data_IF_272758601425
#
_entry.id   IF_272758601425
#
_cell.length_a   1.000
_cell.length_b   1.000
_cell.length_c   1.000
_cell.angle_alpha   90.00
_cell.angle_beta   90.00
_cell.angle_gamma   90.00
#
_symmetry.space_group_name_H-M   'P 1'
#
loop_
_entity.id
_entity.type
_entity.pdbx_description
1 polymer ?
#
# COMPACT_ATOMS: atom_id res chain seq x y z
N UNK A 1 2.31 -3.14 0.93
CA UNK A 1 1.42 -1.38 0.02
C UNK A 1 2.35 -0.72 0.53
N UNK A 2 2.55 0.36 -0.99
CA UNK A 2 3.57 1.47 -0.80
C UNK A 2 2.88 2.53 -1.25
N UNK A 3 3.37 3.54 -0.56
CA UNK A 3 2.94 5.14 -1.25
C UNK A 3 3.00 6.17 -0.57
N UNK A 4 2.61 7.24 -1.43
CA UNK A 4 3.13 8.56 -0.36
C UNK A 4 1.82 8.98 0.45
N UNK A 5 2.29 10.02 1.40
CA UNK A 5 1.22 10.02 2.44
C UNK A 5 -0.18 10.40 1.80
N UNK A 6 -1.10 10.20 2.07
CA UNK A 6 -2.78 10.68 1.51
C UNK A 6 -2.76 9.80 0.17
N UNK A 7 -2.02 9.27 -0.04
CA UNK A 7 -2.61 8.37 -1.56
C UNK A 7 -3.08 7.09 -1.35
N UNK A 8 -4.42 7.33 0.06
CA UNK A 8 -5.09 6.58 0.35
C UNK A 8 -5.03 4.29 0.95
N UNK A 9 -4.15 4.21 0.98
CA UNK A 9 -3.36 3.34 1.18
C UNK A 9 -4.62 2.75 2.70
N UNK A 10 -4.34 3.21 3.82
CA UNK A 10 -5.10 2.66 4.84
C UNK A 10 -6.91 3.04 4.36
N UNK A 11 -6.92 3.53 3.41
CA UNK A 11 -8.57 3.46 2.75
C UNK A 11 -8.71 2.03 1.91
N UNK A 12 -7.59 1.63 1.32
CA UNK A 12 -7.75 0.76 0.64
C UNK A 12 -7.63 -0.51 1.24
N UNK A 13 -6.88 -0.68 2.38
CA UNK A 13 -6.65 -1.34 3.16
C UNK A 13 -8.20 -1.99 3.67
N UNK A 14 -9.07 -0.51 4.35
CA UNK A 14 -10.31 -0.72 4.98
C UNK A 14 -11.35 -1.70 3.99
N UNK A 15 -10.98 -1.16 2.73
CA UNK A 15 -11.82 -1.48 1.42
C UNK A 15 -11.68 -3.31 1.04
N UNK A 16 -10.43 -3.60 1.34
CA UNK A 16 -10.07 -4.84 1.07
C UNK A 16 -10.29 -6.28 2.22
N UNK A 17 -10.26 -5.13 3.36
CA UNK A 17 -11.46 -6.10 4.29
C UNK A 17 -12.45 -6.25 4.37
N UNK A 18 -13.23 -5.36 4.58
CA UNK A 18 -14.55 -5.07 3.86
C UNK A 18 -14.93 -6.02 3.35
N UNK A 19 -14.96 -6.16 1.92
CA UNK A 19 -14.60 -7.07 0.78
C UNK A 19 -14.79 -8.42 1.36
N UNK A 20 -13.67 -8.88 1.61
CA UNK A 20 -13.03 -9.86 2.52
C UNK A 20 -14.36 -10.45 4.05
N UNK A 21 -14.76 -9.88 4.56
CA UNK A 21 -15.81 -9.76 5.19
C UNK A 21 -17.36 -10.14 5.02
N UNK A 22 -17.62 -10.17 3.34
CA UNK A 22 -18.65 -10.25 2.65
C UNK A 22 -19.55 -8.48 3.30
N UNK A 23 -19.00 -7.52 3.20
CA UNK A 23 -20.10 -6.45 3.59
C UNK A 23 -19.86 -6.09 2.18
N UNK A 24 -21.26 -5.25 2.15
CA UNK A 24 -22.32 -5.22 1.11
C UNK A 24 -22.33 -3.97 1.16
N UNK A 25 -22.65 -2.78 0.13
CA UNK A 25 -23.09 -1.67 -0.28
C UNK A 25 -24.36 -1.56 0.20
N UNK A 26 -24.81 -2.37 0.62
CA UNK A 26 -26.87 -2.29 1.14
C UNK A 26 -26.61 -2.90 2.86
N UNK A 27 -25.09 -2.96 3.41
CA UNK A 27 -25.40 -3.32 5.10
C UNK A 27 -25.65 -2.32 5.73
N UNK A 28 -25.40 -0.95 5.34
CA UNK A 28 -25.47 0.37 6.27
C UNK A 28 -24.36 0.06 7.20
N UNK A 29 -22.90 -0.70 7.11
CA UNK A 29 -22.11 -0.99 7.76
C UNK A 29 -20.45 -0.87 7.37
N UNK A 30 -19.81 -0.38 7.85
CA UNK A 30 -18.47 -0.26 7.42
C UNK A 30 -17.46 -0.22 8.61
N UNK A 31 -16.37 -1.41 8.41
CA UNK A 31 -15.55 -1.54 9.57
C UNK A 31 -13.98 -0.96 9.31
N UNK A 32 -13.47 -0.24 10.28
CA UNK A 32 -12.84 0.52 9.87
C UNK A 32 -11.13 -0.10 10.86
N UNK A 33 -10.24 -0.56 10.65
CA UNK A 33 -9.16 -0.84 11.50
C UNK A 33 -8.79 0.35 11.97
N UNK A 34 -8.72 0.24 13.25
CA UNK A 34 -8.20 1.00 14.50
C UNK A 34 -6.82 0.29 15.35
N UNK A 35 -6.13 1.37 15.83
CA UNK A 35 -5.24 0.48 16.56
C UNK A 35 -6.01 0.63 18.12
N UNK A 36 -6.02 -0.10 19.06
CA UNK A 36 -6.25 -0.08 20.27
C UNK A 36 -5.56 0.74 21.00
N UNK A 37 -5.82 2.29 20.87
CA UNK A 37 -4.82 3.26 21.96
C UNK A 37 -5.96 3.26 23.14
N UNK A 38 -5.50 2.64 24.25
CA UNK A 38 -5.80 2.43 25.75
C UNK A 38 -6.01 3.97 25.96
N UNK A 39 -7.56 4.52 26.70
CA UNK A 39 -8.49 5.94 26.84
C UNK A 39 -7.92 7.06 26.75
N UNK A 40 -7.15 7.26 25.69
CA UNK A 40 -6.63 8.56 25.42
C UNK A 40 -6.91 9.04 23.84
N UNK A 41 -8.19 9.61 24.18
CA UNK A 41 -8.69 10.78 23.11
C UNK A 41 -8.04 11.33 22.41
N UNK A 42 -7.14 10.53 21.06
CA UNK A 42 -6.97 10.87 19.74
C UNK A 42 -7.33 9.97 18.86
N UNK A 43 -8.47 10.62 18.11
CA UNK A 43 -8.64 9.32 16.46
C UNK A 43 -7.40 9.13 15.89
N UNK A 44 -7.63 7.21 16.10
CA UNK A 44 -6.41 6.53 15.60
C UNK A 44 -5.72 7.07 14.31
N UNK A 45 -6.48 7.77 13.04
CA UNK A 45 -6.71 8.14 12.04
C UNK A 45 -5.89 9.10 11.99
N UNK A 46 -5.20 10.03 13.15
CA UNK A 46 -4.52 11.27 12.29
C UNK A 46 -3.22 11.12 13.03
N UNK A 47 -2.68 9.97 13.80
CA UNK A 47 -1.20 9.51 13.90
C UNK A 47 -0.53 9.07 13.05
N UNK A 48 0.41 10.74 12.23
CA UNK A 48 1.17 9.51 11.20
C UNK A 48 2.27 8.07 11.05
N UNK A 49 1.43 7.33 10.87
CA UNK A 49 2.26 5.61 10.94
C UNK A 49 4.00 5.41 11.55
N UNK A 50 4.61 5.56 11.98
CA UNK A 50 6.18 5.56 11.55
C UNK A 50 6.21 4.23 11.46
N UNK A 51 5.50 2.91 11.57
CA UNK A 51 6.10 1.78 11.37
C UNK A 51 5.24 1.34 10.54
N UNK A 52 5.86 -0.09 9.97
CA UNK A 52 5.50 -1.07 9.20
C UNK A 52 4.10 -1.98 9.59
N UNK A 53 3.09 -1.87 9.36
CA UNK A 53 2.91 -2.70 10.07
C UNK A 53 1.92 -4.13 9.29
N UNK A 54 1.50 -5.55 9.79
CA UNK A 54 1.56 -6.25 8.86
C UNK A 54 0.19 -7.10 9.51
N UNK A 55 -1.07 -6.47 8.92
CA UNK A 55 -2.12 -7.16 9.23
C UNK A 55 -2.44 -8.65 8.71
N UNK A 56 -2.89 -9.82 9.68
CA UNK A 56 -2.80 -11.03 9.59
C UNK A 56 -4.44 -11.07 9.48
N UNK A 57 -5.20 -11.51 8.30
CA UNK A 57 -6.97 -11.25 8.17
C UNK A 57 -7.08 -12.70 7.69
N UNK A 58 -8.13 -13.29 9.04
CA UNK A 58 -8.23 -14.83 8.61
C UNK A 58 -9.73 -14.40 9.05
N UNK A 59 -10.69 -15.32 7.87
CA UNK A 59 -12.44 -14.92 8.04
C UNK A 59 -12.67 -16.02 8.06
N UNK A 60 -13.30 -17.07 9.14
CA UNK A 60 -13.85 -18.56 9.09
C UNK A 60 -14.55 -18.69 7.82
N UNK A 61 -15.66 -17.93 7.30
CA UNK A 61 -16.63 -17.64 6.30
C UNK A 61 -15.78 -18.22 5.28
N UNK A 62 -14.39 -17.38 5.08
CA UNK A 62 -13.69 -17.70 3.43
C UNK A 62 -12.30 -18.51 4.03
N UNK A 63 -12.44 -19.09 2.82
CA UNK A 63 -11.04 -20.18 2.55
C UNK A 63 -9.63 -19.45 2.44
N UNK A 64 -9.67 -17.82 2.00
CA UNK A 64 -8.83 -17.30 2.03
C UNK A 64 -7.94 -16.61 3.35
N UNK A 65 -6.96 -16.66 3.67
CA UNK A 65 -6.22 -16.31 4.57
C UNK A 65 -5.27 -15.06 3.82
N UNK A 66 -5.12 -13.49 4.14
CA UNK A 66 -5.01 -12.38 3.89
C UNK A 66 -3.97 -12.01 4.76
N UNK A 67 -2.93 -11.62 4.28
CA UNK A 67 -1.85 -11.05 4.93
C UNK A 67 -1.29 -9.65 4.30
N UNK A 68 -1.66 -8.36 4.77
CA UNK A 68 -1.03 -6.80 4.54
C UNK A 68 0.16 -6.62 4.69
N UNK A 69 1.05 -6.36 4.10
CA UNK A 69 2.19 -4.98 5.04
C UNK A 69 1.36 -3.85 4.70
N UNK A 70 1.39 -3.07 5.53
CA UNK A 70 1.25 -1.39 5.20
C UNK A 70 2.50 -0.41 5.70
N UNK A 71 3.14 0.50 4.59
CA UNK A 71 3.84 0.89 4.88
C UNK A 71 3.76 1.88 5.36
N UNK A 72 4.21 3.27 6.17
CA UNK A 72 4.19 4.69 6.51
C UNK A 72 4.02 4.85 5.38
N UNK A 73 3.12 6.42 5.08
CA UNK A 73 3.43 7.23 3.87
C UNK A 73 4.81 8.22 3.59
N UNK A 74 5.74 8.16 2.82
CA UNK A 74 6.55 8.77 1.99
C UNK A 74 6.06 10.04 2.26
N UNK A 75 7.06 11.06 1.53
CA UNK A 75 6.96 12.68 0.95
C UNK A 75 6.38 12.97 1.98
N UNK A 76 6.24 12.75 3.46
CA UNK A 76 5.96 13.67 4.30
C UNK A 76 6.93 14.44 4.61
N UNK A 77 6.32 15.78 5.79
CA UNK A 77 7.10 16.55 6.30
C UNK A 77 8.67 16.49 6.88
N UNK A 78 8.50 14.64 7.25
CA UNK A 78 9.73 13.93 8.06
C UNK A 78 11.46 13.81 7.49
N UNK A 79 11.53 13.93 5.80
CA UNK A 79 12.21 14.25 4.65
C UNK A 79 13.30 12.61 4.12
N UNK A 80 14.38 12.63 3.87
CA UNK A 80 14.40 11.95 3.05
C UNK A 80 15.19 10.66 4.12
N UNK A 81 15.57 10.66 4.81
CA UNK A 81 15.82 9.80 5.82
C UNK A 81 14.94 8.94 6.38
N UNK A 82 13.61 9.28 6.53
CA UNK A 82 12.84 8.75 6.96
C UNK A 82 12.16 7.85 5.66
N UNK A 83 12.00 8.14 5.13
CA UNK A 83 11.59 7.66 3.63
C UNK A 83 12.67 6.02 3.06
N UNK A 84 13.62 6.02 3.08
CA UNK A 84 14.86 5.40 3.27
C UNK A 84 14.69 4.31 4.07
N UNK A 85 14.33 4.54 5.23
CA UNK A 85 14.24 3.67 6.42
C UNK A 85 12.84 2.69 5.62
N UNK A 86 11.78 2.95 4.93
CA UNK A 86 10.87 2.28 4.89
C UNK A 86 11.76 0.80 4.29
N UNK A 87 12.45 0.93 3.28
CA UNK A 87 13.15 -0.18 2.44
C UNK A 87 14.07 -1.31 3.10
N UNK A 88 15.06 -0.22 4.25
CA UNK A 88 15.63 -1.12 5.46
C UNK A 88 14.50 -1.73 6.41
N UNK A 89 13.84 -1.39 6.76
CA UNK A 89 12.38 -1.91 7.57
C UNK A 89 11.74 -3.12 6.75
N UNK A 90 11.10 -3.11 5.63
CA UNK A 90 10.76 -4.23 4.88
C UNK A 90 12.11 -5.03 4.61
N UNK A 91 13.29 -4.49 4.15
CA UNK A 91 14.78 -5.74 4.12
C UNK A 91 14.93 -6.53 5.46
N UNK A 92 14.81 -5.70 6.35
CA UNK A 92 14.78 -6.54 8.12
C UNK A 92 13.53 -7.40 8.09
N UNK A 93 12.14 -7.34 7.88
CA UNK A 93 11.08 -7.88 8.02
C UNK A 93 11.00 -9.00 7.03
N UNK A 94 11.58 -9.02 5.68
CA UNK A 94 11.68 -10.13 5.00
C UNK A 94 12.69 -10.90 5.20
N UNK A 95 14.05 -10.69 5.73
CA UNK A 95 15.23 -11.64 6.61
C UNK A 95 15.39 -12.07 7.66
N UNK A 96 14.37 -11.42 8.94
CA UNK A 96 13.92 -12.00 10.10
C UNK A 96 13.55 -13.54 9.98
N UNK A 97 14.04 -14.42 10.84
CA UNK A 97 13.38 -15.82 11.19
C UNK A 97 11.86 -15.86 11.54
N UNK A 98 10.99 -14.35 11.83
CA UNK A 98 10.12 -14.63 12.26
C UNK A 98 9.31 -13.71 11.68
N UNK A 99 9.49 -12.96 10.00
CA UNK A 99 9.60 -12.11 9.25
C UNK A 99 8.17 -12.90 8.21
N UNK A 100 7.67 -11.42 7.27
CA UNK A 100 7.09 -12.38 6.04
C UNK A 100 8.19 -12.93 5.42
N UNK A 101 7.80 -14.42 4.84
CA UNK A 101 9.02 -14.60 3.90
C UNK A 101 8.62 -15.04 2.84
N UNK A 102 7.44 -14.93 2.32
CA UNK A 102 6.27 -15.00 0.51
C UNK A 102 5.77 -13.83 0.62
N UNK A 103 5.77 -12.86 -0.48
CA UNK A 103 4.94 -12.39 -1.12
C UNK A 103 4.59 -12.45 -2.86
N UNK A 104 2.84 -12.59 -2.49
CA UNK A 104 2.52 -12.53 -3.38
C UNK A 104 2.17 -11.05 -4.32
N UNK A 105 2.40 -10.18 -4.39
CA UNK A 105 2.26 -8.76 -4.64
C UNK A 105 2.06 -7.85 -3.84
N UNK A 106 3.14 -6.47 -4.86
CA UNK A 106 3.84 -5.56 -4.64
C UNK A 106 2.82 -4.21 -4.92
N UNK A 107 2.36 -3.83 -3.92
CA UNK A 107 1.02 -2.60 -4.43
C UNK A 107 1.73 -1.71 -4.31
N UNK A 108 2.03 -1.15 -5.28
CA UNK A 108 2.48 0.62 -5.44
C UNK A 108 0.86 1.64 -5.81
N UNK A 109 0.63 2.14 -4.38
CA UNK A 109 -0.23 3.78 -4.43
C UNK A 109 -0.46 4.84 -5.14
N UNK A 110 -0.82 5.37 -6.00
CA UNK A 110 -0.66 6.87 -6.71
C UNK A 110 -2.47 7.11 -6.39
N UNK A 111 -2.26 8.53 -7.02
CA UNK A 111 -3.68 8.91 -6.82
C UNK A 111 -4.39 9.21 -8.15
N UNK A 112 -5.09 9.82 -8.97
CA UNK A 112 -5.55 9.17 -10.40
C UNK A 112 -5.01 10.76 -11.35
N UNK A 113 -5.34 11.76 -9.72
CA UNK A 113 -4.56 13.33 -10.28
C UNK A 113 -3.02 12.92 -10.41
N UNK A 114 -2.43 12.10 -10.34
CA UNK A 114 -0.88 12.11 -10.65
C UNK A 114 -0.42 12.34 -11.88
N UNK A 115 -0.06 13.28 -12.03
CA UNK A 115 0.44 13.78 -14.05
C UNK A 115 1.69 13.39 -13.77
N UNK A 116 2.93 13.12 -13.06
CA UNK A 116 4.46 12.87 -13.18
C UNK A 116 4.78 12.22 -11.73
N UNK A 117 5.41 11.58 -11.71
CA UNK A 117 6.32 10.87 -10.72
C UNK A 117 7.62 11.60 -10.36
N UNK A 118 7.21 12.25 -9.08
CA UNK A 118 8.88 12.86 -9.15
C UNK A 118 10.26 11.88 -8.35
N UNK A 119 11.63 12.78 -8.61
CA UNK A 119 12.47 11.73 -7.76
C UNK A 119 12.16 11.41 -7.00
N UNK A 120 11.56 11.77 -5.92
CA UNK A 120 11.79 11.13 -5.17
C UNK A 120 10.96 10.09 -4.70
N UNK A 121 9.34 10.14 -5.88
CA UNK A 121 8.80 9.36 -5.54
C UNK A 121 9.53 7.76 -6.17
N UNK A 122 9.88 8.09 -7.59
CA UNK A 122 10.77 6.76 -8.39
C UNK A 122 11.49 6.61 -7.37
N UNK A 123 12.52 7.10 -7.00
CA UNK A 123 13.44 6.81 -6.30
C UNK A 123 13.14 5.64 -5.17
N UNK A 124 12.28 5.80 -4.63
CA UNK A 124 11.38 5.04 -3.00
C UNK A 124 10.36 3.71 -3.77
N UNK A 125 10.12 3.82 -5.22
CA UNK A 125 9.38 2.79 -6.09
C UNK A 125 10.96 2.01 -6.64
N UNK A 126 11.92 2.87 -6.61
CA UNK A 126 13.31 1.37 -7.63
C UNK A 126 13.45 1.07 -5.95
N UNK A 127 13.67 1.72 -5.00
CA UNK A 127 14.44 1.33 -3.49
C UNK A 127 13.56 0.14 -3.10
N UNK A 128 11.88 0.16 -3.09
CA UNK A 128 11.49 -0.89 -2.13
C UNK A 128 11.26 -1.59 -3.66
N UNK A 129 11.31 -2.10 -4.94
CA UNK A 129 11.40 -2.88 -6.33
C UNK A 129 12.94 -3.75 -6.27
N UNK A 130 13.89 -3.01 -5.75
CA UNK A 130 15.40 -3.84 -5.48
C UNK A 130 15.16 -4.47 -4.30
N UNK A 131 14.38 -4.94 -3.37
CA UNK A 131 14.34 -5.89 -2.36
C UNK A 131 13.92 -7.19 -2.77
N UNK A 132 13.63 -7.34 -3.96
CA UNK A 132 12.65 -8.53 -5.11
C UNK A 132 13.62 -8.47 -6.39
N UNK A 133 13.50 -9.55 -6.65
CA UNK A 133 14.44 -10.49 -7.99
C UNK A 133 13.32 -9.67 -9.11
N UNK A 134 13.89 -9.86 -10.33
CA UNK A 134 13.41 -9.62 -12.02
C UNK A 134 12.04 -9.67 -12.12
N UNK A 135 11.70 -11.22 -11.25
CA UNK A 135 10.66 -12.20 -11.81
C UNK A 135 9.45 -11.55 -10.77
N UNK A 136 9.58 -10.48 -9.89
CA UNK A 136 8.66 -9.90 -9.12
C UNK A 136 7.62 -9.07 -10.35
N UNK A 137 7.89 -8.60 -11.78
CA UNK A 137 7.38 -7.91 -12.21
C UNK A 137 5.88 -8.11 -12.39
N UNK A 138 5.48 -9.19 -12.66
CA UNK A 138 3.90 -9.96 -13.03
C UNK A 138 3.48 -9.88 -12.42
N UNK A 139 3.81 -9.37 -10.40
CA UNK A 139 3.66 -9.11 -8.94
C UNK A 139 3.56 -7.93 -8.79
N UNK A 140 3.59 -6.84 -9.57
CA UNK A 140 3.92 -5.43 -9.41
C UNK A 140 2.09 -4.44 -9.53
N UNK A 141 1.35 -4.45 -8.99
CA UNK A 141 0.40 -3.92 -9.03
C UNK A 141 -0.09 -2.46 -9.03
N UNK A 142 -0.33 -1.43 -9.20
CA UNK A 142 -0.59 0.23 -9.28
C UNK A 142 -1.95 0.03 -9.27
N UNK A 143 -2.38 0.76 -7.77
CA UNK A 143 -3.44 0.80 -7.13
C UNK A 143 -3.89 2.82 -7.72
N UNK A 144 -4.91 3.47 -8.36
CA UNK A 144 -4.93 4.09 -8.44
C UNK A 144 -5.99 4.62 -7.56
N UNK A 145 -5.98 5.70 -6.63
CA UNK A 145 -7.02 6.13 -5.57
C UNK A 145 -7.40 7.08 -5.98
N UNK A 146 -8.50 8.23 -5.13
CA UNK A 146 -9.34 9.38 -5.55
C UNK A 146 -9.44 9.41 -6.92
N UNK A 147 -10.17 8.38 -7.75
CA UNK A 147 -10.97 8.25 -8.66
C UNK A 147 -11.94 8.60 -8.97
N UNK A 148 -12.35 9.49 -9.69
CA UNK A 148 -14.26 10.13 -10.37
C UNK A 148 -14.81 8.71 -10.79
N UNK A 149 -14.49 7.60 -11.01
CA UNK A 149 -14.72 6.94 -11.28
C UNK A 149 -13.97 6.49 -13.08
N UNK A 150 -13.62 7.09 -13.83
CA UNK A 150 -12.85 7.85 -15.54
C UNK A 150 -11.88 7.54 -15.26
N UNK A 151 -11.52 6.96 -16.68
CA UNK A 151 -10.27 6.12 -16.96
C UNK A 151 -9.30 7.03 -16.23
N UNK A 152 -8.29 7.21 -15.39
CA UNK A 152 -7.10 7.67 -14.72
C UNK A 152 -5.93 7.88 -15.66
N UNK A 153 -6.16 8.46 -16.55
CA UNK A 153 -4.83 9.04 -17.98
C UNK A 153 -3.93 9.42 -17.68
N UNK A 154 -3.91 10.69 -16.50
CA UNK A 154 -2.76 11.46 -15.97
C UNK A 154 -1.75 10.62 -15.04
N UNK A 155 -2.75 9.74 -14.49
CA UNK A 155 -1.81 8.39 -13.63
C UNK A 155 -1.08 7.32 -14.18
N UNK A 156 -1.54 6.87 -15.27
CA UNK A 156 -1.60 5.69 -16.23
C UNK A 156 -0.08 6.33 -17.16
N UNK A 157 -0.05 7.48 -17.48
CA UNK A 157 0.93 8.54 -18.59
C UNK A 157 1.90 8.46 -17.36
N UNK A 158 1.60 9.01 -16.12
CA UNK A 158 3.13 9.49 -15.23
C UNK A 158 3.39 8.18 -15.22
N UNK A 159 2.88 6.81 -15.19
CA UNK A 159 3.79 5.53 -14.37
C UNK A 159 4.59 5.16 -15.74
N UNK A 160 3.58 4.98 -16.92
CA UNK A 160 4.17 4.70 -18.15
C UNK A 160 5.89 5.79 -18.24
N UNK A 161 5.51 7.29 -18.54
CA UNK A 161 6.81 7.84 -18.34
C UNK A 161 7.85 7.57 -17.76
N UNK A 162 7.75 7.27 -16.17
CA UNK A 162 8.53 6.70 -15.01
C UNK A 162 9.34 5.36 -15.81
N UNK A 163 8.67 4.40 -16.33
CA UNK A 163 9.44 3.30 -16.72
C UNK A 163 9.35 2.22 -15.28
N UNK A 164 8.16 2.50 -14.62
CA UNK A 164 8.50 1.64 -13.70
C UNK A 164 7.51 0.17 -13.69
N UNK A 165 8.26 -0.74 -13.56
CA UNK A 165 7.86 -2.47 -14.02
C UNK A 165 6.48 -2.57 -13.57
N UNK A 166 5.33 -2.87 -13.97
CA UNK A 166 4.21 -3.06 -13.19
C UNK A 166 3.73 -4.26 -14.17
N UNK A 167 2.58 -4.88 -13.55
CA UNK A 167 2.03 -5.85 -14.44
C UNK A 167 0.96 -5.33 -15.52
N UNK A 168 1.60 -5.80 -17.01
CA UNK A 168 0.36 -5.32 -18.10
C UNK A 168 -0.59 -5.97 -17.53
N UNK A 169 -1.89 -5.65 -17.91
CA UNK A 169 -3.09 -6.15 -18.59
C UNK A 169 -3.13 -7.17 -19.99
N UNK A 170 -3.78 -8.29 -20.02
CA UNK A 170 -3.42 -8.60 -21.40
C UNK A 170 -4.67 -8.35 -22.04
N UNK A 171 -3.80 -8.22 -23.23
CA UNK A 171 -4.85 -7.28 -24.77
C UNK A 171 -5.54 -8.68 -25.23
#
# INVERSE_FOLDING_TARGET
MVGETGTGKTTLINAVVNYILGVKFTDEAWFKITEEVGDNHMSAQAKSRNEITVYEIYVESSPIGLTIIDTPGYGDTRGRVMDKQISENLHKLFHSDTGVKEIDAVCLVLKASETRLSDRQQYIFDAVLSLFGKDIENSIFMFITHSDGMPPEDALNAIKKAGIPCRKNEE
#
